data_IF_654009942953
#
_entry.id   IF_654009942953
#
_cell.length_a   1.000
_cell.length_b   1.000
_cell.length_c   1.000
_cell.angle_alpha   90.00
_cell.angle_beta   90.00
_cell.angle_gamma   90.00
#
_symmetry.space_group_name_H-M   'P 1'
#
loop_
_entity.id
_entity.type
_entity.pdbx_description
1 polymer ?
#
# COMPACT_ATOMS: atom_id res chain seq x y z
N UNK A 1 17.84 -36.50 34.62
CA UNK A 1 17.25 -34.72 34.42
C UNK A 1 18.23 -34.57 33.35
N UNK A 2 17.69 -34.39 32.78
CA UNK A 2 18.28 -33.83 31.07
C UNK A 2 17.76 -32.61 30.64
N UNK A 3 18.46 -31.30 30.52
CA UNK A 3 18.20 -30.36 30.04
C UNK A 3 17.38 -30.44 28.77
N UNK A 4 16.52 -29.88 28.18
CA UNK A 4 16.17 -29.65 26.55
C UNK A 4 16.89 -28.60 25.80
N UNK A 5 18.20 -28.68 25.45
CA UNK A 5 18.82 -27.60 24.43
C UNK A 5 17.85 -27.01 23.65
N UNK A 6 17.80 -25.57 23.92
CA UNK A 6 16.79 -24.74 22.96
C UNK A 6 17.70 -24.80 21.63
N UNK A 7 16.50 -25.17 20.71
CA UNK A 7 17.43 -25.21 19.07
C UNK A 7 17.22 -23.59 18.61
N UNK A 8 18.55 -23.41 18.53
CA UNK A 8 18.87 -21.90 17.52
C UNK A 8 18.37 -22.14 16.29
N UNK A 9 17.07 -20.93 16.48
CA UNK A 9 16.07 -20.36 15.41
C UNK A 9 16.33 -19.70 14.35
N UNK A 10 17.70 -19.91 13.74
CA UNK A 10 18.81 -18.73 12.73
C UNK A 10 19.05 -19.39 11.65
N UNK A 11 17.75 -20.15 11.15
CA UNK A 11 17.50 -20.80 9.58
C UNK A 11 17.51 -19.81 8.88
N UNK A 12 18.56 -19.62 8.36
CA UNK A 12 18.71 -18.93 6.98
C UNK A 12 17.67 -19.70 5.86
N UNK A 13 16.70 -18.93 5.61
CA UNK A 13 16.19 -19.39 4.07
C UNK A 13 17.11 -20.08 3.07
N UNK A 14 16.99 -21.46 2.75
CA UNK A 14 17.78 -21.83 1.51
C UNK A 14 17.79 -20.86 0.03
N UNK A 15 18.88 -20.68 -0.97
CA UNK A 15 19.07 -19.86 -1.96
C UNK A 15 17.81 -21.03 -2.92
N UNK A 16 17.04 -20.86 -3.29
CA UNK A 16 16.20 -21.42 -4.70
C UNK A 16 15.28 -20.94 -4.70
N UNK A 17 14.79 -19.91 -5.25
CA UNK A 17 13.64 -19.75 -5.98
C UNK A 17 13.12 -18.21 -4.35
N UNK A 18 13.99 -16.87 -4.90
CA UNK A 18 13.54 -16.38 -4.12
C UNK A 18 12.54 -15.66 -4.79
N UNK A 19 11.13 -15.56 -4.30
CA UNK A 19 10.31 -15.04 -4.55
C UNK A 19 10.46 -13.20 -3.98
N UNK A 20 9.81 -12.19 -4.90
CA UNK A 20 10.35 -10.96 -4.65
C UNK A 20 9.57 -10.33 -3.59
N UNK A 21 10.46 -10.48 -2.21
CA UNK A 21 10.13 -9.69 -0.86
C UNK A 21 10.03 -7.83 0.01
N UNK A 22 10.48 -7.19 -1.35
CA UNK A 22 10.04 -5.76 -1.19
C UNK A 22 9.04 -4.93 -2.10
N UNK A 23 8.07 -5.29 -1.73
CA UNK A 23 6.55 -4.84 -2.33
C UNK A 23 6.25 -3.66 -2.21
N UNK A 24 5.75 -2.87 -3.58
CA UNK A 24 5.37 -1.58 -3.41
C UNK A 24 3.70 -1.98 -4.15
N UNK A 25 2.48 -1.89 -3.13
CA UNK A 25 1.29 -2.22 -3.45
C UNK A 25 0.37 -0.70 -3.95
N UNK A 26 0.06 -0.31 -4.96
CA UNK A 26 -0.45 0.63 -5.46
C UNK A 26 -1.76 0.37 -5.75
N UNK A 27 -2.80 1.65 -5.88
CA UNK A 27 -4.08 1.86 -6.25
C UNK A 27 -4.49 2.61 -5.45
N UNK A 28 -6.17 2.72 -6.23
CA UNK A 28 -7.57 4.22 -5.76
C UNK A 28 -7.53 4.53 -4.10
N UNK A 29 -7.60 5.40 -3.88
CA UNK A 29 -8.73 5.62 -2.58
C UNK A 29 -9.03 4.24 -2.52
N UNK A 30 -9.50 3.20 -1.33
CA UNK A 30 -10.85 2.71 -1.40
C UNK A 30 -10.38 0.74 -2.21
N UNK A 31 -9.57 0.92 -2.76
CA UNK A 31 -9.26 -0.56 -3.78
C UNK A 31 -8.55 -1.55 -2.86
N UNK A 32 -8.48 -1.55 -1.70
CA UNK A 32 -8.16 -2.56 -0.28
C UNK A 32 -6.63 -2.76 -0.69
N UNK A 33 -5.65 -1.84 -1.13
CA UNK A 33 -4.32 -2.21 -0.92
C UNK A 33 -3.84 -2.15 0.45
N UNK A 34 -4.33 -1.91 1.74
CA UNK A 34 -3.83 -2.13 2.70
C UNK A 34 -4.39 -3.45 3.64
N UNK A 35 -5.58 -3.65 3.01
CA UNK A 35 -6.03 -4.87 3.14
C UNK A 35 -5.02 -6.35 2.36
N UNK A 36 -5.06 -6.10 1.42
CA UNK A 36 -4.04 -6.86 0.70
C UNK A 36 -2.65 -6.95 1.13
N UNK A 37 -1.79 -5.87 1.56
CA UNK A 37 -0.24 -6.03 1.54
C UNK A 37 -0.81 -6.58 3.41
N UNK A 38 -1.56 -6.70 4.57
CA UNK A 38 -1.48 -6.93 5.40
C UNK A 38 -1.85 -9.12 5.49
N UNK A 39 -2.40 -9.14 4.86
CA UNK A 39 -2.31 -10.29 3.81
C UNK A 39 -1.64 -11.15 3.52
N UNK A 40 -0.38 -10.27 2.12
CA UNK A 40 0.66 -10.75 1.97
C UNK A 40 2.04 -10.81 3.17
N UNK A 41 1.76 -9.45 4.07
CA UNK A 41 2.70 -9.78 4.96
C UNK A 41 2.67 -11.07 6.22
N UNK A 42 1.47 -11.69 5.98
CA UNK A 42 1.29 -12.55 6.61
C UNK A 42 1.90 -13.96 5.74
N UNK A 43 0.97 -13.63 4.52
CA UNK A 43 1.84 -15.27 3.87
C UNK A 43 3.32 -14.95 3.48
N UNK A 44 4.12 -14.14 3.58
CA UNK A 44 5.44 -13.48 3.20
C UNK A 44 6.24 -13.49 4.24
N UNK A 45 5.82 -13.67 5.37
CA UNK A 45 6.40 -13.24 6.82
C UNK A 45 7.10 -11.95 7.09
N UNK A 46 6.81 -11.04 6.19
CA UNK A 46 7.53 -9.72 5.99
C UNK A 46 6.69 -8.15 6.57
N UNK A 47 7.22 -7.72 7.39
CA UNK A 47 6.34 -6.62 7.62
C UNK A 47 5.67 -5.45 6.55
N UNK A 48 4.40 -5.16 6.60
CA UNK A 48 3.96 -4.47 6.15
C UNK A 48 3.55 -2.98 6.52
N UNK A 49 4.08 -1.56 5.49
CA UNK A 49 3.85 -0.44 5.97
C UNK A 49 2.88 0.38 5.19
N UNK A 50 1.81 0.96 5.54
CA UNK A 50 1.02 1.76 5.24
C UNK A 50 1.65 3.37 4.90
N UNK A 51 1.58 3.87 3.39
CA UNK A 51 2.26 4.77 2.93
C UNK A 51 1.54 6.34 3.51
N UNK A 52 0.05 6.46 4.02
CA UNK A 52 -0.38 7.33 4.85
C UNK A 52 0.20 7.55 5.82
N UNK A 53 0.43 6.74 7.06
CA UNK A 53 1.22 7.49 8.08
C UNK A 53 2.79 8.16 8.02
N UNK A 54 3.09 8.07 6.91
CA UNK A 54 4.45 8.87 6.51
C UNK A 54 4.25 9.51 5.91
N UNK A 55 3.17 9.98 5.00
CA UNK A 55 2.59 11.13 4.30
C UNK A 55 1.65 12.17 5.10
N UNK A 56 0.74 11.94 6.39
CA UNK A 56 0.62 12.59 7.54
C UNK A 56 0.98 12.89 8.48
N UNK A 57 0.93 14.22 8.99
CA UNK A 57 1.16 14.23 10.40
C UNK A 57 -0.39 14.13 10.80
N UNK A 58 0.23 13.14 12.06
CA UNK A 58 -0.75 13.14 13.32
C UNK A 58 -1.35 14.21 13.84
N UNK A 59 -2.86 14.23 13.80
CA UNK A 59 -3.26 15.24 14.06
C UNK A 59 -5.20 14.81 14.67
N UNK A 60 -5.65 15.47 15.22
CA UNK A 60 -7.02 15.34 15.64
C UNK A 60 -7.88 16.77 15.40
N UNK A 61 -8.50 16.66 13.67
CA UNK A 61 -9.20 15.76 12.93
C UNK A 61 -7.53 15.42 12.28
N UNK A 62 -7.79 13.47 11.82
CA UNK A 62 -6.72 12.90 11.20
C UNK A 62 -6.56 13.47 9.60
N UNK A 63 -5.29 13.15 8.66
CA UNK A 63 -5.11 13.78 7.34
C UNK A 63 -5.47 14.66 6.95
N UNK A 64 -5.00 15.70 7.59
CA UNK A 64 -5.56 17.62 7.74
C UNK A 64 -4.45 18.06 7.04
N UNK A 65 -3.12 17.48 7.71
CA UNK A 65 -1.95 18.34 7.27
C UNK A 65 -0.80 17.11 7.19
N UNK A 66 -0.32 17.44 5.49
CA UNK A 66 0.84 16.56 4.71
C UNK A 66 2.40 16.99 5.11
N UNK A 67 3.18 16.13 5.65
CA UNK A 67 4.22 16.06 6.29
C UNK A 67 4.89 16.67 4.60
N UNK A 68 5.60 17.32 4.93
CA UNK A 68 7.04 17.60 4.26
C UNK A 68 7.80 16.33 3.39
N UNK A 69 7.61 16.62 2.39
CA UNK A 69 8.36 15.38 1.32
C UNK A 69 9.98 14.75 1.76
N UNK A 70 10.75 15.73 2.62
CA UNK A 70 11.77 15.52 2.76
C UNK A 70 11.89 14.59 4.00
N UNK A 71 10.62 14.76 4.94
CA UNK A 71 10.42 14.46 6.72
C UNK A 71 9.71 13.13 6.35
N UNK A 72 9.42 12.94 4.91
CA UNK A 72 8.69 11.34 4.75
C UNK A 72 9.62 10.21 4.70
N UNK A 73 10.64 11.08 3.59
CA UNK A 73 11.76 10.74 3.49
C UNK A 73 12.75 9.98 4.59
N UNK A 74 13.02 10.85 5.32
CA UNK A 74 13.72 10.65 6.40
C UNK A 74 13.00 9.88 8.12
N UNK A 75 12.12 10.05 7.71
CA UNK A 75 11.36 8.59 8.36
C UNK A 75 11.80 7.19 7.58
N UNK A 76 10.53 6.83 6.37
CA UNK A 76 10.30 5.93 5.83
C UNK A 76 11.75 5.03 5.45
N UNK A 77 12.86 5.82 4.55
CA UNK A 77 13.82 4.95 4.19
C UNK A 77 14.42 4.30 5.50
N UNK A 78 15.00 4.68 6.42
CA UNK A 78 15.78 3.96 7.75
C UNK A 78 14.67 2.53 8.12
N UNK A 79 13.56 3.06 7.85
CA UNK A 79 12.57 2.32 8.85
C UNK A 79 12.85 0.94 7.50
N UNK A 80 12.56 0.98 5.94
CA UNK A 80 12.55 0.11 5.07
C UNK A 80 14.07 -1.15 5.31
N UNK A 81 14.54 0.11 5.14
CA UNK A 81 16.44 -0.35 5.68
C UNK A 81 16.68 -1.48 6.55
N UNK A 82 15.57 -1.24 7.53
CA UNK A 82 15.82 -2.07 8.62
C UNK A 82 14.99 -3.18 8.68
N UNK A 83 13.99 -3.28 8.30
CA UNK A 83 12.94 -4.16 7.62
C UNK A 83 13.86 -5.40 6.55
N UNK A 84 14.31 -4.42 5.54
CA UNK A 84 15.19 -5.69 4.87
C UNK A 84 16.08 -6.36 5.70
N UNK A 85 16.65 -5.59 6.45
CA UNK A 85 18.24 -6.44 7.67
C UNK A 85 17.21 -7.21 8.47
N UNK A 86 16.08 -7.27 8.95
CA UNK A 86 15.63 -8.13 9.88
C UNK A 86 14.83 -9.08 9.23
N UNK A 87 14.48 -8.63 8.54
CA UNK A 87 13.06 -9.82 8.06
C UNK A 87 13.53 -10.26 6.78
N UNK A 88 14.09 -9.52 5.66
CA UNK A 88 14.78 -9.72 4.21
C UNK A 88 13.95 -9.34 3.31
N UNK A 89 13.15 -8.38 4.09
CA UNK A 89 11.99 -7.63 2.92
C UNK A 89 10.91 -6.77 3.50
N UNK A 90 9.78 -6.19 3.11
CA UNK A 90 8.89 -5.31 3.17
C UNK A 90 7.70 -5.18 2.71
N UNK A 91 6.71 -4.72 2.84
CA UNK A 91 5.46 -4.36 2.20
C UNK A 91 5.24 -2.74 2.16
N UNK A 92 4.98 -1.66 1.07
CA UNK A 92 4.68 -0.50 1.16
C UNK A 92 3.18 -1.00 0.62
N UNK A 93 1.89 -0.45 1.22
CA UNK A 93 0.65 -0.34 0.86
C UNK A 93 0.08 1.17 0.88
N UNK A 94 -0.10 1.67 -0.57
CA UNK A 94 -0.65 2.84 -0.67
C UNK A 94 0.20 3.77 -2.11
N UNK A 95 -0.24 4.75 -2.37
CA UNK A 95 0.52 5.67 -3.27
C UNK A 95 1.52 6.77 -2.89
N UNK A 96 2.97 6.80 -3.54
CA UNK A 96 4.06 7.54 -3.60
C UNK A 96 4.45 7.88 -4.62
N UNK A 97 3.33 8.18 -5.69
CA UNK A 97 3.61 8.51 -7.41
C UNK A 97 4.06 9.69 -7.02
N UNK A 98 4.05 10.39 -6.65
CA UNK A 98 4.48 11.63 -6.65
C UNK A 98 5.84 12.37 -5.63
N UNK A 99 5.98 11.46 -4.65
CA UNK A 99 7.37 11.61 -4.19
C UNK A 99 8.09 10.47 -3.67
N UNK A 100 7.94 9.56 -4.08
CA UNK A 100 8.43 8.49 -3.84
C UNK A 100 9.84 7.53 -4.83
N UNK A 101 10.45 8.59 -5.46
CA UNK A 101 11.37 8.53 -6.52
C UNK A 101 12.64 7.79 -5.92
N UNK A 102 13.01 8.46 -4.82
CA UNK A 102 14.41 8.03 -4.01
C UNK A 102 13.92 6.65 -3.74
N UNK A 103 12.82 5.67 -3.91
CA UNK A 103 12.64 4.15 -3.16
C UNK A 103 12.43 3.46 -4.39
N UNK A 104 12.56 4.11 -5.64
CA UNK A 104 12.78 3.21 -6.85
C UNK A 104 13.72 1.89 -6.89
N UNK A 105 14.71 2.15 -6.92
CA UNK A 105 15.89 1.57 -6.72
C UNK A 105 15.96 0.05 -5.28
N UNK A 106 14.74 0.49 -4.42
CA UNK A 106 14.76 -0.41 -3.44
C UNK A 106 13.79 -1.38 -3.76
N UNK A 107 12.53 -1.11 -4.56
CA UNK A 107 11.30 -2.00 -4.96
C UNK A 107 12.17 -3.29 -5.85
N UNK A 108 11.21 -4.21 -5.23
CA UNK A 108 11.51 -5.62 -6.47
C UNK A 108 10.09 -5.88 -7.30
N UNK A 109 9.18 -5.34 -7.05
CA UNK A 109 7.57 -6.01 -7.59
C UNK A 109 6.95 -4.92 -7.26
N UNK A 110 6.18 -4.49 -8.25
CA UNK A 110 4.89 -4.05 -8.08
C UNK A 110 3.84 -4.18 -8.10
N UNK A 111 2.52 -3.95 -7.64
CA UNK A 111 1.00 -4.95 -7.12
C UNK A 111 0.24 -3.67 -7.62
N UNK A 112 -0.49 -3.16 -8.46
CA UNK A 112 -0.97 -2.22 -9.07
C UNK A 112 -2.65 -3.00 -8.92
N UNK A 113 -3.42 -2.73 -7.79
CA UNK A 113 -4.73 -2.99 -7.89
C UNK A 113 -5.97 -2.04 -7.95
N UNK A 114 -6.70 -2.73 -9.32
CA UNK A 114 -7.58 -1.76 -9.88
C UNK A 114 -9.04 -2.26 -9.67
N UNK A 115 -9.80 -1.18 -9.13
CA UNK A 115 -10.75 -1.77 -8.05
C UNK A 115 -12.09 -0.74 -8.74
N UNK A 116 -13.32 -0.63 -9.31
CA UNK A 116 -14.61 -0.12 -9.98
C UNK A 116 -14.35 1.01 -8.81
N UNK A 117 -14.98 2.30 -9.52
CA UNK A 117 -15.44 3.47 -8.44
C UNK A 117 -16.52 2.93 -7.91
N UNK A 118 -17.57 1.81 -8.33
CA UNK A 118 -18.75 1.81 -7.57
C UNK A 118 -18.35 0.87 -5.99
N UNK A 119 -17.23 -0.47 -6.31
CA UNK A 119 -17.22 -0.75 -5.28
C UNK A 119 -15.93 0.29 -4.26
N UNK A 120 -14.96 0.86 -5.15
CA UNK A 120 -14.32 1.23 -4.18
C UNK A 120 -14.82 2.54 -3.39
N UNK A 121 -15.58 3.36 -3.99
CA UNK A 121 -16.83 3.94 -2.58
C UNK A 121 -17.73 3.90 -2.17
N UNK A 122 -18.12 2.40 -1.91
CA UNK A 122 -19.08 1.56 -0.71
C UNK A 122 -17.91 1.39 0.06
N UNK A 123 -16.93 0.88 -0.18
CA UNK A 123 -15.77 0.44 0.66
C UNK A 123 -15.32 1.57 1.87
N UNK A 124 -15.04 2.41 1.31
CA UNK A 124 -14.14 3.87 1.21
C UNK A 124 -15.66 4.22 2.73
N UNK A 125 -16.91 4.55 2.10
CA UNK A 125 -17.85 5.36 3.06
C UNK A 125 -18.06 4.38 4.17
N UNK A 126 -17.95 2.82 4.12
CA UNK A 126 -18.11 2.35 5.52
C UNK A 126 -16.53 2.60 6.35
N UNK A 127 -15.57 2.82 5.49
CA UNK A 127 -14.36 2.74 6.10
C UNK A 127 -14.33 3.99 7.17
N UNK A 128 -14.58 4.92 6.52
CA UNK A 128 -14.81 6.71 6.88
C UNK A 128 -15.84 6.37 8.13
N UNK A 129 -17.31 6.22 7.94
CA UNK A 129 -18.03 5.75 8.97
C UNK A 129 -17.70 5.14 10.03
N UNK A 130 -16.86 3.80 9.58
CA UNK A 130 -16.46 2.68 10.87
C UNK A 130 -15.17 3.71 11.50
N UNK A 131 -14.22 4.43 10.85
CA UNK A 131 -13.66 5.15 11.61
C UNK A 131 -13.81 6.71 12.39
N UNK A 132 -14.70 7.20 12.18
CA UNK A 132 -15.31 8.51 12.56
C UNK A 132 -16.56 9.46 13.30
N UNK A 133 -17.55 7.76 13.07
CA UNK A 133 -18.90 7.76 13.42
C UNK A 133 -19.33 9.27 12.76
N UNK A 134 -20.62 9.73 13.55
CA UNK A 134 -21.02 10.77 13.59
C UNK A 134 -20.41 11.86 13.00
N UNK A 135 -18.86 11.88 13.89
CA UNK A 135 -18.54 13.23 12.75
C UNK A 135 -18.57 13.82 11.58
N UNK A 136 -18.78 12.68 10.84
CA UNK A 136 -18.85 12.83 9.60
C UNK A 136 -20.58 13.03 8.82
N UNK A 137 -20.93 13.18 10.15
CA UNK A 137 -22.77 13.39 9.44
C UNK A 137 -23.11 14.68 9.41
N UNK A 138 -24.10 14.99 8.00
CA UNK A 138 -24.53 16.71 8.64
C UNK A 138 -24.43 16.95 9.53
N UNK A 139 -23.69 18.11 10.13
CA UNK A 139 -23.47 19.00 11.76
C UNK A 139 -22.91 18.04 12.41
N UNK A 140 -21.75 17.23 11.90
CA UNK A 140 -20.53 17.00 12.10
C UNK A 140 -19.28 17.84 12.40
N UNK A 141 -18.25 17.95 12.98
CA UNK A 141 -17.52 18.45 12.94
C UNK A 141 -16.49 18.37 11.57
N UNK A 142 -16.31 16.90 10.93
CA UNK A 142 -15.91 16.55 9.96
C UNK A 142 -16.63 16.32 8.65
N UNK A 143 -17.48 16.86 8.90
CA UNK A 143 -18.96 16.37 7.52
C UNK A 143 -17.98 16.81 6.25
N UNK A 144 -17.74 18.59 6.27
CA UNK A 144 -17.34 18.85 5.19
C UNK A 144 -16.03 18.46 4.63
N UNK A 145 -14.85 18.08 5.30
CA UNK A 145 -13.80 17.65 4.85
C UNK A 145 -13.84 16.00 4.31
N UNK A 146 -14.81 15.22 5.10
CA UNK A 146 -15.03 14.00 4.61
C UNK A 146 -15.96 13.59 3.57
N UNK A 147 -17.00 14.83 2.97
CA UNK A 147 -17.47 14.79 1.83
C UNK A 147 -16.86 14.66 0.92
N UNK A 148 -15.73 15.99 0.85
CA UNK A 148 -14.75 16.92 0.06
C UNK A 148 -13.82 15.47 -0.37
N UNK A 149 -13.25 14.70 1.08
CA UNK A 149 -12.48 13.56 0.62
C UNK A 149 -13.55 12.54 -0.38
N UNK A 150 -14.36 12.15 -0.15
CA UNK A 150 -15.55 11.13 -0.73
C UNK A 150 -15.28 11.73 -2.29
N UNK A 151 -15.53 12.70 -2.54
CA UNK A 151 -16.43 13.71 -4.10
C UNK A 151 -14.80 13.52 -4.76
N UNK A 152 -13.87 13.95 -3.91
CA UNK A 152 -12.27 13.72 -4.74
C UNK A 152 -11.90 12.09 -4.91
N UNK A 153 -12.22 11.37 -4.27
CA UNK A 153 -11.87 9.93 -4.36
C UNK A 153 -12.89 9.12 -5.81
N UNK A 154 -13.96 9.74 -5.44
CA UNK A 154 -15.18 9.36 -6.66
C UNK A 154 -14.20 9.25 -8.12
N UNK A 155 -13.37 10.44 -8.69
CA UNK A 155 -13.08 11.52 -9.85
C UNK A 155 -11.91 10.32 -9.89
N UNK A 156 -11.44 9.39 -8.91
CA UNK A 156 -9.89 8.68 -9.59
C UNK A 156 -10.41 8.75 -11.07
N UNK A 157 -11.59 8.35 -11.86
CA UNK A 157 -10.94 8.33 -13.12
C UNK A 157 -11.19 9.22 -14.39
N UNK A 158 -11.22 10.28 -13.31
CA UNK A 158 -11.48 11.57 -14.09
C UNK A 158 -9.72 11.89 -14.66
N UNK A 159 -9.85 12.36 -16.36
CA UNK A 159 -8.62 12.44 -16.55
C UNK A 159 -8.25 14.35 -16.51
N UNK A 160 -9.46 14.92 -16.31
CA UNK A 160 -9.23 16.55 -15.75
C UNK A 160 -8.56 16.75 -14.33
N UNK A 161 -8.71 15.67 -13.42
CA UNK A 161 -8.08 15.54 -12.31
C UNK A 161 -7.00 15.81 -12.32
N UNK A 162 -6.27 17.60 -12.15
CA UNK A 162 -4.92 17.85 -12.02
C UNK A 162 -3.84 17.60 -10.93
N UNK A 163 -4.83 17.71 -10.18
CA UNK A 163 -3.84 17.18 -8.17
C UNK A 163 -4.49 16.26 -7.71
N UNK A 164 -3.53 15.51 -6.94
CA UNK A 164 -3.72 14.53 -6.13
C UNK A 164 -3.73 12.93 -6.83
N UNK A 165 -4.74 11.88 -6.73
CA UNK A 165 -4.24 10.77 -6.82
C UNK A 165 -5.47 10.44 -7.88
N UNK A 166 -4.83 10.24 -9.13
CA UNK A 166 -5.94 9.75 -10.53
C UNK A 166 -5.52 8.28 -11.31
N UNK A 167 -6.35 7.54 -11.91
CA UNK A 167 -5.61 7.00 -12.76
C UNK A 167 -4.96 7.46 -13.97
N UNK A 168 -4.59 8.52 -14.55
CA UNK A 168 -4.09 8.89 -15.47
C UNK A 168 -2.50 8.99 -14.82
N UNK A 169 -2.41 9.63 -13.56
CA UNK A 169 -1.11 9.53 -12.74
C UNK A 169 -0.38 7.95 -12.42
N UNK A 170 -1.03 7.44 -11.87
CA UNK A 170 -0.98 5.69 -11.93
C UNK A 170 -0.24 5.32 -12.74
N UNK A 171 -1.03 5.25 -13.98
CA UNK A 171 -0.63 4.45 -15.58
C UNK A 171 0.43 5.50 -15.94
N UNK A 172 0.60 6.58 -16.00
CA UNK A 172 2.00 7.58 -16.42
C UNK A 172 2.87 6.99 -15.65
N UNK A 173 3.11 6.74 -13.87
CA UNK A 173 4.19 6.00 -13.45
C UNK A 173 4.44 4.85 -13.57
N UNK A 174 3.16 3.77 -13.59
CA UNK A 174 3.44 2.69 -14.17
C UNK A 174 4.26 1.99 -15.08
N UNK A 175 3.98 3.05 -16.01
CA UNK A 175 4.62 2.79 -17.65
C UNK A 175 6.46 3.38 -17.17
N UNK A 176 6.78 4.39 -16.39
CA UNK A 176 8.15 4.31 -16.01
C UNK A 176 9.07 2.85 -15.12
N UNK A 177 8.09 2.27 -14.12
CA UNK A 177 8.75 1.33 -13.69
C UNK A 177 9.34 -0.09 -14.49
N UNK A 178 10.80 -0.22 -13.39
CA UNK A 178 11.60 -1.08 -14.30
C UNK A 178 11.43 -2.36 -13.80
N UNK A 179 10.91 -2.59 -12.67
CA UNK A 179 10.46 -3.93 -12.32
C UNK A 179 9.03 -4.45 -12.41
N UNK A 180 9.44 -5.74 -12.13
CA UNK A 180 7.94 -6.45 -12.74
C UNK A 180 6.65 -6.20 -12.06
N UNK A 181 5.31 -5.87 -13.02
CA UNK A 181 4.26 -5.03 -12.18
C UNK A 181 2.81 -6.62 -12.57
N UNK A 182 2.57 -6.71 -11.14
CA UNK A 182 1.01 -7.32 -11.50
C UNK A 182 -0.10 -6.71 -10.89
N UNK A 183 -0.91 -6.50 -12.00
CA UNK A 183 -1.88 -5.80 -11.79
C UNK A 183 -3.26 -6.76 -11.84
N UNK A 184 -3.91 -6.22 -10.49
CA UNK A 184 -5.09 -7.32 -9.88
C UNK A 184 -6.31 -6.69 -10.12
N UNK A 185 -7.53 -7.36 -10.63
CA UNK A 185 -8.82 -6.97 -10.35
C UNK A 185 -8.53 -6.53 -8.76
N UNK A 186 -9.86 -5.54 -8.04
CA UNK A 186 -9.79 -5.70 -6.91
C UNK A 186 -11.44 -6.46 -6.38
N UNK A 187 -12.35 -6.23 -7.82
CA UNK A 187 -13.61 -6.48 -7.24
C UNK A 187 -14.04 -7.95 -7.13
N UNK A 188 -12.79 -8.83 -6.91
CA UNK A 188 -12.78 -10.33 -6.75
C UNK A 188 -12.59 -10.24 -5.28
N UNK A 189 -13.14 -11.99 -5.02
CA UNK A 189 -12.97 -12.15 -3.37
C UNK A 189 -11.68 -11.99 -3.12
N UNK A 190 -11.61 -11.71 -1.77
CA UNK A 190 -10.36 -11.76 -1.35
C UNK A 190 -8.83 -12.78 -1.04
N UNK A 191 -9.89 -14.21 -1.42
CA UNK A 191 -8.68 -15.22 -1.63
C UNK A 191 -7.89 -15.33 -2.90
N UNK A 192 -8.83 -14.97 -4.01
CA UNK A 192 -8.60 -14.64 -5.25
C UNK A 192 -7.47 -14.03 -5.71
N UNK A 193 -7.54 -12.88 -4.72
CA UNK A 193 -6.62 -11.70 -4.70
C UNK A 193 -5.34 -11.94 -4.20
N UNK A 194 -5.77 -12.34 -3.49
CA UNK A 194 -4.04 -12.74 -2.23
C UNK A 194 -3.22 -14.24 -3.54
N UNK A 195 -3.85 -14.70 -3.83
CA UNK A 195 -3.56 -15.28 -4.85
C UNK A 195 -2.72 -15.80 -6.31
N UNK A 196 -3.35 -13.94 -7.08
CA UNK A 196 -3.28 -13.55 -8.14
C UNK A 196 -1.79 -12.73 -7.82
N UNK A 197 -2.20 -12.15 -6.87
CA UNK A 197 -0.54 -11.46 -5.69
C UNK A 197 0.59 -12.32 -6.12
N UNK A 198 0.18 -13.84 -5.19
CA UNK A 198 1.72 -14.68 -5.14
C UNK A 198 2.09 -15.22 -6.30
N UNK A 199 1.03 -15.31 -7.11
CA UNK A 199 1.46 -15.80 -8.57
C UNK A 199 1.98 -15.25 -9.41
N UNK A 200 1.66 -13.54 -8.97
CA UNK A 200 2.56 -12.50 -10.01
C UNK A 200 3.81 -12.40 -9.25
N UNK A 201 4.28 -12.85 -8.18
CA UNK A 201 5.63 -12.55 -7.87
C UNK A 201 6.44 -13.34 -7.74
N UNK A 202 5.69 -14.63 -8.62
CA UNK A 202 6.57 -15.79 -9.08
C UNK A 202 7.13 -15.76 -10.41
N UNK A 203 6.93 -14.73 -11.19
CA UNK A 203 6.81 -14.79 -12.51
C UNK A 203 8.13 -13.49 -12.60
N UNK A 204 9.13 -14.06 -12.99
CA UNK A 204 10.33 -13.57 -13.42
C UNK A 204 9.88 -12.13 -14.50
N UNK A 205 10.98 -11.27 -14.36
CA UNK A 205 10.70 -10.24 -15.29
C UNK A 205 11.43 -10.64 -16.27
N UNK A 206 10.27 -10.37 -17.31
CA UNK A 206 10.67 -10.37 -19.09
C UNK A 206 11.51 -9.43 -19.57
N UNK A 207 12.91 -9.90 -19.36
CA UNK A 207 13.64 -9.02 -19.98
C UNK A 207 13.78 -8.64 -21.19
#
# INVERSE_FOLDING_TARGET
>A
MTTPQLRNINAKCPPGNTRASRLHILGASGSGVTTLGSNLSKALSVPVFDVDDYYWILTDPPFTTKRPIPDRISILKPVLARAQEEHGGWILAGSMCSWGEVFDGDVEHVIFVDTSTEVRMKRLGEREYRRHGERIREGGDMYEESTAFLKWAERYEDPTLDEGRSRRMHEEWLKKVKVPVTRLDGDVEESVLINGALEGLEREAKV
#
